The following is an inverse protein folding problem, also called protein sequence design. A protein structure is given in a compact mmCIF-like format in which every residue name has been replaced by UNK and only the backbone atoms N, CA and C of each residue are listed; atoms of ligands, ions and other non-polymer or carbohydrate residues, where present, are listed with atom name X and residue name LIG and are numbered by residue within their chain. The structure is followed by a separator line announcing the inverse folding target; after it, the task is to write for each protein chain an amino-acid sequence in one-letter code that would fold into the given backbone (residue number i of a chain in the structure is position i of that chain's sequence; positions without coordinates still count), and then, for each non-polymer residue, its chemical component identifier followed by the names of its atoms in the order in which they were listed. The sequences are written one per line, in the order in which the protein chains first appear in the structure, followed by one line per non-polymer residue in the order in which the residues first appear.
data_IF_582344820977
#
_entry.id   IF_582344820977
#
_cell.length_a   1.000
_cell.length_b   1.000
_cell.length_c   1.000
_cell.angle_alpha   90.00
_cell.angle_beta   90.00
_cell.angle_gamma   90.00
#
_symmetry.space_group_name_H-M   'P 1'
#
loop_
_entity.id
_entity.type
_entity.pdbx_description
1 polymer ?
#
# COMPACT_ATOMS: atom_id res chain seq x y z
N UNK A 1 -32.05 -1.14 -32.51
CA UNK A 1 -30.78 -0.54 -32.26
C UNK A 1 -30.51 0.36 -30.82
N UNK A 2 -32.06 1.26 -30.60
CA UNK A 2 -31.28 1.94 -29.29
C UNK A 2 -31.75 1.31 -27.95
N UNK A 3 -32.27 -0.15 -27.72
CA UNK A 3 -32.64 -0.76 -27.19
C UNK A 3 -31.60 -1.35 -26.70
N UNK A 4 -30.73 -2.15 -27.66
CA UNK A 4 -29.41 -2.81 -27.38
C UNK A 4 -28.66 -1.83 -26.36
N UNK A 5 -27.87 0.24 -26.85
CA UNK A 5 -27.55 0.65 -26.27
C UNK A 5 -28.15 0.93 -24.98
N UNK A 6 -29.05 0.69 -24.85
CA UNK A 6 -29.83 0.86 -23.14
C UNK A 6 -29.35 -0.21 -22.41
N UNK A 7 -29.56 -1.60 -22.58
CA UNK A 7 -29.60 -2.61 -22.53
C UNK A 7 -27.79 -2.59 -22.12
N UNK A 8 -26.79 -2.21 -22.74
CA UNK A 8 -25.13 -2.53 -22.45
C UNK A 8 -25.25 -1.43 -21.31
N UNK A 9 -25.19 -0.09 -21.27
CA UNK A 9 -25.43 0.98 -20.30
C UNK A 9 -26.08 0.77 -19.21
N UNK A 10 -27.19 -0.36 -19.12
CA UNK A 10 -27.73 -0.74 -17.65
C UNK A 10 -26.53 -1.73 -17.60
N UNK A 11 -26.24 -2.56 -18.39
CA UNK A 11 -25.25 -3.96 -17.83
C UNK A 11 -23.70 -3.29 -17.21
N UNK A 12 -23.04 -2.20 -17.64
CA UNK A 12 -22.06 -1.85 -17.26
C UNK A 12 -22.13 -1.40 -15.97
N UNK A 13 -23.46 -0.63 -15.98
CA UNK A 13 -23.36 0.27 -14.55
C UNK A 13 -23.64 -0.73 -13.52
N UNK A 14 -23.99 -2.30 -13.29
CA UNK A 14 -24.74 -3.00 -12.40
C UNK A 14 -23.15 -3.98 -11.92
N UNK A 15 -22.50 -4.08 -13.23
CA UNK A 15 -21.09 -4.39 -13.27
C UNK A 15 -20.10 -3.61 -12.53
N UNK A 16 -20.72 -2.37 -13.12
CA UNK A 16 -19.30 -1.13 -12.12
C UNK A 16 -19.98 -1.05 -10.48
N UNK A 17 -20.70 -0.80 -9.95
CA UNK A 17 -21.63 -1.02 -8.53
C UNK A 17 -21.01 -2.44 -8.10
N UNK A 18 -21.07 -3.41 -8.69
CA UNK A 18 -20.63 -4.79 -8.18
C UNK A 18 -18.89 -4.66 -7.40
N UNK A 19 -18.60 -4.03 -8.94
CA UNK A 19 -16.70 -4.16 -8.46
C UNK A 19 -16.37 -3.29 -7.58
N UNK A 20 -17.10 -2.01 -7.36
CA UNK A 20 -17.13 -0.84 -6.55
C UNK A 20 -17.16 -1.14 -4.74
N UNK A 21 -18.16 -1.98 -4.86
CA UNK A 21 -19.10 -2.46 -4.00
C UNK A 21 -17.78 -3.73 -3.26
N UNK A 22 -17.63 -4.30 -3.56
CA UNK A 22 -16.49 -5.29 -3.87
C UNK A 22 -15.16 -4.63 -3.06
N UNK A 23 -14.77 -3.85 -3.87
CA UNK A 23 -13.74 -2.96 -3.26
C UNK A 23 -13.96 -2.01 -2.32
N UNK A 24 -14.92 -1.91 -1.39
CA UNK A 24 -15.31 -0.91 -0.47
C UNK A 24 -14.91 -1.90 0.32
N UNK A 25 -15.84 -3.13 0.16
CA UNK A 25 -15.73 -4.65 1.00
C UNK A 25 -14.45 -4.52 1.20
N UNK A 26 -13.47 -4.88 0.37
CA UNK A 26 -11.85 -5.43 0.38
C UNK A 26 -11.25 -4.04 1.35
N UNK A 27 -11.49 -2.56 1.06
CA UNK A 27 -10.95 -2.01 1.80
C UNK A 27 -11.25 -2.02 3.41
N UNK A 28 -12.74 -2.28 4.09
CA UNK A 28 -12.31 -2.07 5.55
C UNK A 28 -12.33 -3.92 5.92
N UNK A 29 -12.12 -4.64 5.14
CA UNK A 29 -11.55 -5.89 5.81
C UNK A 29 -10.09 -5.63 5.87
N UNK A 30 -9.00 -4.89 5.05
CA UNK A 30 -7.82 -4.28 5.38
C UNK A 30 -8.21 -3.44 6.60
N UNK A 31 -9.00 -2.40 6.62
CA UNK A 31 -8.76 -1.58 7.75
C UNK A 31 -8.96 -2.08 9.35
N UNK A 32 -9.95 -3.87 9.23
CA UNK A 32 -10.20 -4.43 10.19
C UNK A 32 -9.32 -5.23 10.70
N UNK A 33 -8.15 -5.93 9.74
CA UNK A 33 -7.60 -7.12 9.42
C UNK A 33 -6.24 -6.45 10.71
N UNK A 34 -5.72 -5.73 11.22
CA UNK A 34 -4.39 -5.26 11.89
C UNK A 34 -5.10 -4.53 13.44
N UNK A 35 -6.40 -4.76 13.17
CA UNK A 35 -7.36 -3.74 15.17
C UNK A 35 -6.37 -4.46 16.12
N UNK A 36 -6.32 -5.45 15.98
CA UNK A 36 -5.76 -6.29 16.94
C UNK A 36 -4.03 -7.01 16.65
N UNK A 37 -3.68 -7.04 17.66
CA UNK A 37 -1.88 -7.78 17.76
C UNK A 37 -1.92 -9.46 17.24
N UNK A 38 -3.40 -10.07 17.00
CA UNK A 38 -3.65 -11.21 16.84
C UNK A 38 -2.41 -12.00 15.99
N UNK A 39 -2.62 -11.18 14.86
CA UNK A 39 -2.05 -11.77 13.63
C UNK A 39 -0.76 -11.36 13.69
N UNK A 40 0.15 -10.32 14.26
CA UNK A 40 1.33 -10.23 14.70
C UNK A 40 2.17 -11.04 15.44
N UNK A 41 0.93 -11.39 16.85
CA UNK A 41 1.68 -12.16 17.68
C UNK A 41 1.61 -13.64 17.30
N UNK A 42 0.45 -14.34 16.25
CA UNK A 42 0.74 -15.32 15.79
C UNK A 42 2.32 -15.25 15.01
N UNK A 43 2.22 -14.10 14.08
CA UNK A 43 3.72 -14.19 13.42
C UNK A 43 5.08 -14.32 13.96
N UNK A 44 5.09 -13.79 15.17
CA UNK A 44 6.53 -14.03 16.05
C UNK A 44 6.28 -15.00 16.20
N UNK A 45 5.34 -15.59 16.71
CA UNK A 45 5.51 -17.24 17.23
C UNK A 45 6.14 -18.29 16.15
N UNK A 46 5.15 -18.04 14.64
CA UNK A 46 5.72 -18.97 13.36
C UNK A 46 7.19 -18.77 13.12
N UNK A 47 7.46 -17.42 13.38
CA UNK A 47 8.66 -17.37 12.79
C UNK A 47 10.18 -17.74 13.74
N UNK A 48 10.09 -18.21 14.75
CA UNK A 48 10.78 -18.81 15.52
C UNK A 48 10.84 -20.01 15.04
N UNK A 49 9.96 -20.54 14.38
CA UNK A 49 10.48 -22.06 13.48
C UNK A 49 10.56 -21.67 12.14
N UNK A 50 9.86 -20.75 11.26
CA UNK A 50 10.30 -20.82 10.59
C UNK A 50 10.75 -19.42 10.16
N UNK A 51 11.98 -18.86 10.43
CA UNK A 51 12.57 -17.63 10.08
C UNK A 51 12.74 -17.05 8.47
N UNK A 52 12.05 -17.75 7.64
CA UNK A 52 11.61 -17.17 6.33
C UNK A 52 11.33 -18.27 5.90
N UNK A 53 9.68 -17.88 5.47
CA UNK A 53 8.47 -18.50 4.66
C UNK A 53 8.07 -17.80 3.79
N UNK A 54 7.53 -18.42 2.56
CA UNK A 54 6.36 -17.78 1.90
C UNK A 54 5.45 -18.55 1.47
N UNK A 55 4.15 -17.71 1.01
CA UNK A 55 3.09 -18.66 0.64
C UNK A 55 3.26 -19.68 -0.37
N UNK A 56 4.14 -19.80 -1.13
CA UNK A 56 4.28 -21.09 -1.84
C UNK A 56 5.30 -22.12 -0.96
N UNK A 57 5.71 -21.92 -0.11
CA UNK A 57 6.84 -22.87 0.79
C UNK A 57 5.95 -23.46 1.04
N UNK A 58 4.46 -23.40 1.67
CA UNK A 58 3.97 -24.15 2.62
C UNK A 58 3.07 -24.93 1.24
N UNK A 59 2.55 -24.57 0.53
CA UNK A 59 1.59 -24.99 -1.10
C UNK A 59 1.93 -26.67 -1.36
N UNK A 60 3.52 -26.41 -1.46
CA UNK A 60 4.25 -27.46 -2.67
C UNK A 60 4.81 -28.24 -1.05
N UNK A 61 5.30 -28.26 -0.12
CA UNK A 61 5.45 -29.07 0.56
C UNK A 61 4.96 -30.26 1.95
N UNK A 62 5.22 -31.83 2.32
CA UNK A 62 4.33 -32.09 3.17
C UNK A 62 4.52 -31.84 4.33
N UNK A 63 5.49 -30.51 4.44
CA UNK A 63 4.84 -29.64 6.41
C UNK A 63 3.46 -30.00 7.06
N UNK A 64 4.02 -30.80 8.06
CA UNK A 64 2.85 -30.92 8.44
C UNK A 64 2.81 -29.29 9.47
N UNK A 65 2.07 -28.29 9.16
CA UNK A 65 1.77 -27.23 10.05
C UNK A 65 0.23 -27.46 10.09
N UNK A 66 -0.21 -26.81 11.25
CA UNK A 66 -1.18 -26.99 11.72
C UNK A 66 -2.69 -26.29 10.59
N UNK A 67 -3.76 -26.72 10.40
CA UNK A 67 -4.77 -25.52 9.65
C UNK A 67 -4.80 -24.53 9.84
N UNK A 68 -4.71 -23.67 11.35
CA UNK A 68 -4.57 -22.77 11.88
C UNK A 68 -3.40 -22.01 11.37
N UNK A 69 -2.16 -22.50 11.02
CA UNK A 69 -1.07 -21.85 10.47
C UNK A 69 -1.33 -21.77 8.92
N UNK A 70 -1.99 -22.35 8.14
CA UNK A 70 -2.44 -22.64 7.32
C UNK A 70 -2.87 -21.11 6.69
N UNK A 71 -4.20 -21.04 6.96
CA UNK A 71 -5.37 -20.19 7.19
C UNK A 71 -4.52 -18.94 7.44
N UNK A 72 -3.21 -18.62 8.43
CA UNK A 72 -2.93 -17.40 8.80
C UNK A 72 -1.85 -16.92 7.84
N UNK A 73 -1.05 -17.80 7.04
CA UNK A 73 0.23 -17.98 5.51
C UNK A 73 -0.99 -17.56 4.66
N UNK A 74 -2.41 -17.97 4.02
CA UNK A 74 -3.26 -17.42 3.22
C UNK A 74 -4.08 -16.08 3.71
N UNK A 75 -3.89 -15.82 4.63
CA UNK A 75 -3.84 -14.47 4.87
C UNK A 75 -2.32 -13.08 4.62
N UNK A 76 -1.18 -13.41 4.32
CA UNK A 76 -0.01 -13.02 4.63
C UNK A 76 -0.25 -11.68 3.13
N UNK A 77 -1.46 -11.89 1.86
CA UNK A 77 -1.64 -11.56 1.28
C UNK A 77 -2.05 -9.94 1.98
N UNK A 78 -3.27 -10.16 2.49
CA UNK A 78 -4.03 -9.13 2.86
C UNK A 78 -3.27 -8.23 4.32
N UNK A 79 -2.14 -9.13 5.09
CA UNK A 79 -1.39 -8.22 5.91
C UNK A 79 -0.22 -7.39 5.14
N UNK A 80 0.23 -7.38 4.03
CA UNK A 80 1.33 -6.95 3.44
C UNK A 80 0.37 -5.75 2.87
N UNK A 81 -0.51 -6.56 2.00
CA UNK A 81 -1.38 -4.82 1.38
C UNK A 81 -1.54 -3.62 2.81
N UNK A 82 -2.11 -4.04 3.78
CA UNK A 82 -2.11 -3.46 4.99
C UNK A 82 -0.89 -2.74 5.52
N UNK A 83 0.03 -3.42 5.51
CA UNK A 83 1.32 -2.27 5.77
C UNK A 83 1.64 -2.09 4.99
N UNK A 84 1.64 -2.39 3.40
CA UNK A 84 2.26 -1.63 2.47
C UNK A 84 1.35 0.33 2.17
N UNK A 85 -0.22 -0.48 2.75
CA UNK A 85 -0.74 0.46 2.32
C UNK A 85 -0.54 1.99 3.86
N UNK A 86 -0.22 0.94 4.97
CA UNK A 86 0.21 2.28 5.95
C UNK A 86 1.71 2.57 5.75
N UNK A 87 2.66 2.17 5.18
CA UNK A 87 3.62 2.72 4.82
C UNK A 87 3.87 3.67 3.59
N UNK A 88 2.80 3.49 2.87
CA UNK A 88 2.33 5.06 1.42
C UNK A 88 2.12 5.88 2.80
N UNK A 89 1.28 5.94 3.33
CA UNK A 89 0.55 6.71 3.95
C UNK A 89 1.39 8.05 4.93
N UNK A 90 2.31 6.94 5.26
CA UNK A 90 3.58 7.55 6.26
C UNK A 90 4.75 7.42 5.41
N UNK A 91 5.08 7.34 4.07
CA UNK A 91 5.85 8.11 3.12
C UNK A 91 7.09 7.58 3.58
N UNK A 92 6.96 5.80 3.57
CA UNK A 92 7.92 5.28 4.12
C UNK A 92 8.16 4.99 2.67
N UNK A 93 9.03 4.49 2.22
CA UNK A 93 9.90 3.73 0.66
C UNK A 93 9.75 2.18 0.97
N UNK A 94 9.19 1.62 -0.22
CA UNK A 94 9.37 0.55 -0.09
C UNK A 94 10.58 0.14 -0.32
N UNK A 95 11.87 -0.81 0.31
CA UNK A 95 12.49 -1.75 0.21
C UNK A 95 12.57 -2.13 -1.29
N UNK A 96 13.73 -2.27 -1.68
CA UNK A 96 13.94 -3.20 -2.95
C UNK A 96 15.32 -4.21 -2.98
N UNK A 97 14.88 -5.44 -2.26
CA UNK A 97 15.85 -6.22 -2.46
C UNK A 97 16.10 -6.76 -4.24
N UNK A 98 17.21 -6.57 -4.11
CA UNK A 98 17.85 -7.39 -5.80
C UNK A 98 18.57 -8.32 -5.21
N UNK A 99 18.30 -9.49 -4.77
CA UNK A 99 18.86 -10.55 -4.77
C UNK A 99 19.56 -11.22 -6.03
N UNK A 100 18.96 -10.89 -7.34
CA UNK A 100 19.25 -11.18 -8.75
C UNK A 100 18.96 -10.23 -9.75
N UNK A 101 19.73 -9.97 -10.91
CA UNK A 101 19.45 -8.93 -11.94
C UNK A 101 17.87 -8.76 -12.48
N UNK A 102 17.20 -9.85 -12.11
CA UNK A 102 16.12 -10.76 -12.56
C UNK A 102 14.21 -10.75 -11.62
N UNK A 103 14.99 -10.74 -10.79
CA UNK A 103 13.70 -10.37 -9.68
C UNK A 103 13.94 -9.44 -8.28
N UNK A 104 13.05 -8.21 -8.49
CA UNK A 104 13.10 -7.33 -7.17
C UNK A 104 11.95 -7.95 -6.20
N UNK A 105 12.16 -7.54 -4.84
CA UNK A 105 11.01 -8.19 -4.22
C UNK A 105 10.74 -6.12 -3.40
N UNK A 106 9.91 -6.32 -3.42
CA UNK A 106 9.85 -4.56 -2.84
C UNK A 106 9.06 -5.79 -1.92
N UNK A 107 9.55 -4.83 -0.39
CA UNK A 107 9.46 -5.02 0.93
C UNK A 107 8.85 -3.79 1.77
N UNK A 108 8.42 -3.76 2.94
CA UNK A 108 8.47 -2.93 3.85
C UNK A 108 9.00 -3.88 5.27
N UNK A 109 9.95 -3.13 5.85
CA UNK A 109 10.43 -3.74 7.24
C UNK A 109 9.41 -3.06 8.15
N UNK A 110 8.90 -4.22 8.98
CA UNK A 110 7.93 -3.82 10.60
C UNK A 110 8.72 -3.85 11.37
N UNK A 111 8.66 -3.02 12.61
CA UNK A 111 9.11 -3.33 13.89
C UNK A 111 7.89 -3.82 14.88
N UNK A 112 7.71 -5.08 15.31
CA UNK A 112 6.91 -5.28 16.30
C UNK A 112 7.90 -5.40 17.63
N UNK A 113 7.35 -4.66 18.77
CA UNK A 113 8.47 -5.35 20.46
C UNK A 113 10.10 -4.88 19.63
N UNK A 114 10.79 -6.49 20.33
CA UNK A 114 12.62 -5.69 19.77
C UNK A 114 12.33 -6.52 18.27
N UNK A 115 11.60 -7.08 17.66
CA UNK A 115 12.01 -7.73 15.86
C UNK A 115 11.55 -6.88 14.98
N UNK A 116 12.46 -7.53 13.87
CA UNK A 116 12.21 -6.57 12.51
C UNK A 116 11.75 -8.00 11.61
N UNK A 117 10.91 -7.17 10.86
CA UNK A 117 10.21 -8.51 9.93
C UNK A 117 10.15 -7.76 8.59
N UNK A 118 10.79 -8.55 7.69
CA UNK A 118 10.53 -8.10 5.93
C UNK A 118 9.54 -8.73 5.91
N UNK A 119 8.19 -8.18 5.24
CA UNK A 119 7.39 -7.96 4.84
C UNK A 119 7.39 -7.54 3.36
N UNK A 120 7.11 -8.66 2.54
CA UNK A 120 7.29 -9.11 0.95
C UNK A 120 6.35 -9.41 -0.17
N UNK A 121 6.33 -8.86 -1.52
CA UNK A 121 5.48 -9.75 -2.33
C UNK A 121 6.30 -9.61 -3.24
N UNK A 122 6.47 -10.65 -4.12
CA UNK A 122 6.72 -10.94 -5.09
C UNK A 122 5.85 -10.74 -6.51
N UNK A 123 6.07 -9.78 -7.58
CA UNK A 123 4.88 -9.38 -8.34
C UNK A 123 5.02 -10.41 -9.57
N UNK A 124 6.45 -10.88 -9.94
CA UNK A 124 5.93 -12.06 -10.93
C UNK A 124 5.68 -13.92 -10.49
N UNK A 125 5.46 -13.87 -9.59
CA UNK A 125 5.24 -14.98 -8.69
C UNK A 125 3.82 -14.86 -8.09
N UNK A 126 3.59 -13.76 -7.74
CA UNK A 126 2.10 -13.10 -6.92
C UNK A 126 2.45 -14.18 -5.72
N UNK A 127 3.78 -13.91 -4.80
CA UNK A 127 3.96 -14.49 -3.65
C UNK A 127 4.29 -13.53 -2.72
N UNK A 128 3.64 -13.79 -1.39
CA UNK A 128 4.13 -12.99 0.25
C UNK A 128 5.36 -13.45 0.61
N UNK A 129 6.05 -13.02 1.20
CA UNK A 129 7.15 -13.65 1.94
C UNK A 129 7.51 -12.61 3.17
N UNK A 130 8.11 -13.78 4.47
CA UNK A 130 8.29 -13.13 5.18
C UNK A 130 9.45 -13.55 6.01
N UNK A 131 10.14 -12.55 6.33
CA UNK A 131 12.32 -12.76 6.90
C UNK A 131 12.23 -12.19 8.07
N UNK A 132 13.15 -12.61 9.01
CA UNK A 132 13.47 -12.06 10.43
C UNK A 132 14.40 -11.06 9.71
N UNK A 133 14.72 -9.90 10.11
CA UNK A 133 15.84 -8.92 9.66
C UNK A 133 16.72 -8.76 10.85
N UNK A 134 17.43 -8.05 11.15
CA UNK A 134 18.22 -6.83 12.17
C UNK A 134 17.68 -5.89 12.00
N UNK A 135 18.28 -4.93 13.02
CA UNK A 135 17.73 -3.60 13.21
C UNK A 135 18.29 -3.00 12.05
N UNK A 136 17.36 -1.89 11.36
CA UNK A 136 17.24 -0.77 10.12
C UNK A 136 16.81 0.56 10.73
N UNK A 137 17.05 1.58 10.20
CA UNK A 137 16.65 3.07 10.30
C UNK A 137 15.22 3.12 9.71
N UNK A 138 15.02 2.57 8.15
CA UNK A 138 13.80 2.54 7.62
C UNK A 138 13.07 1.71 7.57
N UNK A 139 11.82 1.77 8.88
CA UNK A 139 11.02 0.42 9.12
C UNK A 139 9.75 1.30 9.48
N UNK A 140 8.68 0.62 9.05
CA UNK A 140 7.44 0.93 10.16
C UNK A 140 7.06 0.12 11.20
N UNK A 141 6.54 1.38 12.57
CA UNK A 141 6.55 0.93 13.68
C UNK A 141 5.20 0.20 13.47
N UNK A 142 4.78 -0.93 13.97
CA UNK A 142 3.59 -1.81 13.65
C UNK A 142 2.40 -0.98 14.77
N UNK A 143 2.78 -0.39 15.90
CA UNK A 143 2.09 0.06 16.82
C UNK A 143 1.04 1.05 15.79
N UNK A 144 2.13 1.49 14.67
CA UNK A 144 1.12 2.74 14.08
C UNK A 144 0.02 2.12 13.19
N UNK A 145 0.22 0.82 12.93
CA UNK A 145 -0.42 0.28 11.83
C UNK A 145 -1.76 -0.20 12.41
N UNK A 146 -2.06 -0.44 13.92
CA UNK A 146 -3.11 -1.40 14.80
C UNK A 146 -3.82 0.47 14.71
N UNK A 147 -3.08 1.13 15.25
CA UNK A 147 -3.76 2.65 15.69
C UNK A 147 -4.18 3.36 14.53
N UNK A 148 -4.02 2.72 13.20
CA UNK A 148 -4.39 3.87 12.42
C UNK A 148 -3.46 5.26 11.88
N UNK A 149 -2.33 5.01 12.68
CA UNK A 149 -2.24 6.11 13.05
C UNK A 149 -1.14 6.82 11.72
N UNK A 150 -0.28 8.26 12.02
CA UNK A 150 0.67 8.68 11.19
C UNK A 150 2.08 9.07 11.93
N UNK A 151 3.12 8.59 11.59
CA UNK A 151 4.12 9.13 12.31
C UNK A 151 3.96 10.93 11.96
N UNK A 152 4.89 11.51 13.10
CA UNK A 152 5.29 13.06 13.12
C UNK A 152 5.93 13.71 11.90
N UNK A 153 6.72 12.91 11.47
CA UNK A 153 7.06 13.46 9.80
C UNK A 153 5.87 13.39 8.82
N UNK A 154 5.17 12.39 8.77
CA UNK A 154 4.11 11.89 8.04
C UNK A 154 2.72 13.32 8.44
N UNK A 155 2.39 13.48 9.46
CA UNK A 155 1.80 14.43 9.96
C UNK A 155 2.18 15.85 8.82
N UNK A 156 3.23 16.63 9.40
CA UNK A 156 4.48 17.44 8.93
C UNK A 156 3.92 17.58 7.46
N UNK A 157 4.17 16.34 6.57
CA UNK A 157 4.41 16.41 5.31
C UNK A 157 3.18 17.07 4.87
N UNK A 158 2.02 15.61 5.10
CA UNK A 158 0.39 16.37 4.84
C UNK A 158 0.12 17.87 5.44
N UNK A 159 0.64 18.01 6.29
CA UNK A 159 0.15 19.88 6.33
C UNK A 159 1.00 20.57 5.29
N UNK A 160 2.33 20.45 5.34
CA UNK A 160 2.88 21.43 4.28
C UNK A 160 1.66 20.64 2.53
N UNK A 161 1.79 19.63 2.10
CA UNK A 161 0.76 19.63 0.93
C UNK A 161 -0.51 20.34 1.02
N UNK A 162 -1.02 20.28 1.77
CA UNK A 162 -2.47 21.02 2.16
C UNK A 162 -1.98 22.43 1.86
N UNK A 163 -1.14 22.91 2.77
CA UNK A 163 -0.65 24.54 2.40
C UNK A 163 -0.74 24.79 0.80
N UNK A 164 0.30 23.90 0.54
CA UNK A 164 0.81 24.39 -0.99
C UNK A 164 -0.85 23.95 -2.05
N UNK A 165 -1.38 22.92 -2.03
CA UNK A 165 -2.31 22.90 -2.60
C UNK A 165 -3.60 24.33 -1.99
N UNK A 166 -3.79 24.59 -1.42
CA UNK A 166 -4.69 25.88 -1.16
C UNK A 166 -3.87 27.17 -1.80
N UNK A 167 -2.49 26.87 -1.64
CA UNK A 167 -1.52 27.77 -2.41
C UNK A 167 -1.98 27.85 -4.05
N UNK A 168 -1.82 26.82 -4.60
CA UNK A 168 -2.15 26.72 -5.97
C UNK A 168 -3.86 27.34 -6.06
N UNK A 169 -4.77 26.73 -5.36
CA UNK A 169 -5.64 26.85 -6.02
C UNK A 169 -6.08 28.12 -5.38
N UNK A 170 -5.80 29.06 -4.78
CA UNK A 170 -5.67 30.68 -4.77
C UNK A 170 -4.87 31.34 -5.77
N UNK A 171 -3.97 30.87 -6.49
CA UNK A 171 -3.01 31.21 -7.42
C UNK A 171 -4.29 30.69 -8.94
N UNK A 172 -4.78 30.28 -8.70
CA UNK A 172 -5.54 29.60 -10.59
C UNK A 172 -6.93 30.57 -10.30
N UNK A 173 -7.79 30.76 -8.86
CA UNK A 173 -8.47 31.46 -8.58
C UNK A 173 -7.86 32.88 -9.12
N UNK A 174 -7.17 33.31 -8.65
CA UNK A 174 -6.49 35.00 -9.15
C UNK A 174 -6.06 34.70 -10.23
N UNK A 175 -5.82 34.08 -11.30
CA UNK A 175 -5.62 33.98 -12.56
C UNK A 175 -7.78 34.02 -13.51
N UNK A 176 -8.03 33.15 -12.92
CA UNK A 176 -8.98 33.22 -13.76
C UNK A 176 -9.59 35.12 -13.38
N UNK A 177 -9.73 35.31 -12.37
CA UNK A 177 -10.18 36.55 -12.11
C UNK A 177 -9.57 38.24 -12.63
N UNK A 178 -8.09 37.59 -12.94
CA UNK A 178 -7.74 38.49 -14.37
C UNK A 178 -8.13 37.72 -15.46
N UNK A 179 -8.74 37.13 -16.00
CA UNK A 179 -8.87 37.11 -17.30
C UNK A 179 -7.95 36.12 -18.20
N UNK A 180 -6.79 35.78 -17.40
CA UNK A 180 -5.38 35.15 -17.85
C UNK A 180 -6.26 33.90 -18.69
N UNK A 181 -5.97 33.52 -19.54
CA UNK A 181 -6.48 32.48 -20.52
C UNK A 181 -6.12 31.01 -20.14
N UNK A 182 -7.04 30.07 -20.04
CA UNK A 182 -6.75 28.96 -19.56
C UNK A 182 -5.39 28.06 -20.31
N UNK A 183 -4.89 28.85 -21.55
CA UNK A 183 -3.59 27.82 -22.01
C UNK A 183 -2.83 28.44 -21.46
N UNK A 184 -2.67 29.14 -20.76
CA UNK A 184 -1.50 30.04 -19.99
C UNK A 184 -1.42 29.22 -18.67
N UNK A 185 -2.19 29.47 -17.48
CA UNK A 185 -2.81 28.42 -16.58
C UNK A 185 -2.60 26.60 -16.53
N UNK A 186 -2.50 25.93 -17.80
CA UNK A 186 -2.65 24.55 -18.17
C UNK A 186 -0.83 24.76 -17.94
N UNK A 187 -0.08 25.40 -19.08
CA UNK A 187 1.21 25.64 -19.57
C UNK A 187 1.98 25.34 -17.76
N UNK A 188 1.11 26.50 -17.41
CA UNK A 188 2.39 27.13 -15.97
C UNK A 188 2.05 25.68 -14.98
N UNK A 189 0.88 25.01 -14.76
CA UNK A 189 0.72 23.91 -13.83
C UNK A 189 1.41 22.91 -14.34
N UNK A 190 1.59 22.51 -15.69
CA UNK A 190 2.20 21.41 -16.62
C UNK A 190 4.06 21.83 -16.42
N UNK A 191 4.52 23.19 -16.25
CA UNK A 191 5.91 23.52 -16.19
C UNK A 191 6.40 23.09 -15.04
N UNK A 192 5.99 23.61 -13.98
CA UNK A 192 5.68 23.15 -12.70
C UNK A 192 5.86 21.92 -11.89
N UNK A 193 5.00 21.00 -12.53
CA UNK A 193 5.14 19.55 -12.31
C UNK A 193 6.11 18.89 -12.86
N UNK A 194 6.36 19.31 -13.65
CA UNK A 194 7.49 18.27 -15.08
C UNK A 194 8.81 18.95 -14.36
N UNK A 195 9.12 20.28 -13.62
CA UNK A 195 9.91 20.88 -12.98
C UNK A 195 10.31 19.97 -11.43
N UNK A 196 9.50 19.50 -10.83
CA UNK A 196 9.47 18.93 -9.97
C UNK A 196 9.26 17.25 -9.40
N UNK A 197 8.98 16.70 -10.85
CA UNK A 197 8.62 15.21 -11.05
C UNK A 197 9.98 14.22 -11.50
N UNK A 198 10.97 13.80 -10.28
CA UNK A 198 11.64 13.10 -10.69
C UNK A 198 11.27 12.04 -12.02
N UNK A 199 10.58 11.35 -12.66
CA UNK A 199 10.18 10.65 -13.75
C UNK A 199 10.18 11.17 -14.85
N UNK A 200 10.47 12.56 -15.20
CA UNK A 200 10.84 13.30 -16.33
C UNK A 200 12.35 13.71 -16.55
N UNK A 201 13.03 13.32 -15.58
CA UNK A 201 14.46 12.91 -15.92
C UNK A 201 15.48 11.97 -16.15
#
# INVERSE_FOLDING_TARGET
MEDTKLEENKNFKEEWNQYMDNLIASFEEEKNFCKSTDYIDWLENFTIKYPNFSTEYFNEDAATISEYDKEMINKLDLFYNVVENHAKRNYIDLCLDRESTWIAYEYVVIKYRDNYYKIGYNQMHSICFVSITGKTDVYLDFDLVINNDMTKRAKEIKKQLVSFRNLISQNIENMIDNNVPYQVIDQEVKSVLVKYDKRFK
#
